data_IF_649522788237
#
_entry.id   IF_649522788237
#
_cell.length_a   1.000
_cell.length_b   1.000
_cell.length_c   1.000
_cell.angle_alpha   90.00
_cell.angle_beta   90.00
_cell.angle_gamma   90.00
#
_symmetry.space_group_name_H-M   'P 1'
#
loop_
_entity.id
_entity.type
_entity.pdbx_description
1 polymer ?
#
# COMPACT_ATOMS: atom_id res chain seq x y z
N UNK A 1 10.84 16.42 4.61
CA UNK A 1 10.28 17.50 4.27
C UNK A 1 9.77 18.26 5.34
N UNK A 2 10.38 19.53 5.97
CA UNK A 2 9.21 20.55 6.71
C UNK A 2 8.58 21.10 5.64
N UNK A 3 7.33 21.19 6.43
CA UNK A 3 5.78 21.47 4.94
C UNK A 3 4.95 22.25 5.83
N UNK A 4 5.45 23.97 5.60
CA UNK A 4 4.47 24.70 6.23
C UNK A 4 2.84 24.81 6.22
N UNK A 5 2.86 24.92 4.98
CA UNK A 5 1.31 25.09 3.98
C UNK A 5 0.43 24.07 5.18
N UNK A 6 -1.12 24.25 5.79
CA UNK A 6 -1.87 23.02 6.66
C UNK A 6 -2.56 22.10 5.64
N UNK A 7 -2.69 22.90 3.77
CA UNK A 7 -3.20 21.39 3.09
C UNK A 7 -2.07 20.65 3.19
N UNK A 8 -0.88 20.72 2.93
CA UNK A 8 -0.20 20.19 2.59
C UNK A 8 0.48 19.08 3.65
N UNK A 9 0.24 19.45 5.04
CA UNK A 9 0.30 19.07 6.19
C UNK A 9 -0.94 17.48 6.04
N UNK A 10 -2.10 18.07 5.94
CA UNK A 10 -3.27 16.71 5.77
C UNK A 10 -2.51 16.19 5.02
N UNK A 11 -1.73 16.20 3.40
CA UNK A 11 -1.27 15.50 2.77
C UNK A 11 -0.36 14.24 3.39
N UNK A 12 0.52 14.70 3.95
CA UNK A 12 1.34 14.19 4.68
C UNK A 12 0.99 13.26 5.66
N UNK A 13 0.05 13.63 6.56
CA UNK A 13 -0.97 12.91 7.27
C UNK A 13 -1.49 11.57 6.60
N UNK A 14 -1.96 12.12 5.54
CA UNK A 14 -2.71 10.50 4.63
C UNK A 14 -1.68 10.16 3.87
N UNK A 15 -0.67 10.47 4.11
CA UNK A 15 0.46 9.57 3.28
C UNK A 15 0.70 8.69 4.70
N UNK A 16 1.06 9.28 5.97
CA UNK A 16 1.18 8.29 7.30
C UNK A 16 0.81 7.36 7.47
N UNK A 17 -0.64 7.93 7.23
CA UNK A 17 -1.93 7.15 7.67
C UNK A 17 -2.05 5.99 6.67
N UNK A 18 -1.44 5.93 5.55
CA UNK A 18 -1.34 4.44 4.50
C UNK A 18 -0.39 3.55 4.80
N UNK A 19 0.78 4.75 5.23
CA UNK A 19 1.99 3.84 5.46
C UNK A 19 1.87 2.77 7.11
N UNK A 20 1.05 3.62 7.81
CA UNK A 20 1.19 3.05 9.20
C UNK A 20 0.06 1.63 8.91
N UNK A 21 -1.11 1.36 8.33
CA UNK A 21 -1.98 0.85 7.95
C UNK A 21 -1.61 -0.90 7.46
N UNK A 22 -1.36 -0.06 6.33
CA UNK A 22 -1.32 -0.65 4.69
C UNK A 22 0.64 -0.82 4.98
N UNK A 23 0.86 0.15 4.70
CA UNK A 23 2.88 0.11 4.29
C UNK A 23 2.52 -0.12 2.62
N UNK A 24 1.94 -0.21 1.85
CA UNK A 24 1.86 0.34 0.37
C UNK A 24 1.26 1.15 -0.34
N UNK A 25 1.45 1.53 -1.25
CA UNK A 25 0.75 2.70 -2.00
C UNK A 25 0.47 4.09 -1.83
N UNK A 26 1.46 4.29 -0.96
CA UNK A 26 1.62 5.86 -0.07
C UNK A 26 1.69 6.85 -1.34
N UNK A 27 2.03 6.57 -2.47
CA UNK A 27 2.08 7.87 -3.04
C UNK A 27 1.16 7.63 -4.09
N UNK A 28 0.33 6.34 -4.35
CA UNK A 28 -0.89 6.53 -4.83
C UNK A 28 -2.09 6.78 -4.60
N UNK A 29 -1.94 6.93 -2.94
CA UNK A 29 -3.08 7.57 -2.03
C UNK A 29 -3.12 9.14 -2.22
N UNK A 30 -2.05 9.24 -2.40
CA UNK A 30 -1.77 11.54 -2.28
C UNK A 30 -1.80 12.08 -4.18
N UNK A 31 -1.26 11.11 -4.74
CA UNK A 31 -1.74 11.46 -5.92
C UNK A 31 -3.56 11.45 -6.72
N UNK A 32 -3.81 9.91 -5.52
CA UNK A 32 -5.53 9.67 -6.04
C UNK A 32 -6.30 11.36 -5.22
N UNK A 33 -5.95 11.58 -4.06
CA UNK A 33 -6.80 12.93 -3.27
C UNK A 33 -6.25 13.98 -4.20
N UNK A 34 -5.23 14.47 -4.87
CA UNK A 34 -5.01 15.10 -5.81
C UNK A 34 -5.72 15.45 -6.89
N UNK A 35 -6.21 14.08 -7.58
CA UNK A 35 -7.03 14.13 -8.85
C UNK A 35 -8.32 14.59 -8.12
N UNK A 36 -9.30 14.16 -6.87
CA UNK A 36 -10.06 14.43 -6.07
C UNK A 36 -10.38 15.64 -6.32
N UNK A 37 -9.64 16.26 -5.48
CA UNK A 37 -9.09 17.88 -5.59
C UNK A 37 -9.76 18.23 -6.59
N UNK A 38 -8.85 18.51 -8.02
CA UNK A 38 -9.10 18.83 -8.87
C UNK A 38 -10.50 18.78 -9.80
N UNK A 39 -11.11 17.56 -9.67
CA UNK A 39 -12.51 17.25 -10.25
C UNK A 39 -13.76 17.59 -9.30
N UNK A 40 -12.74 18.29 -8.32
CA UNK A 40 -13.83 19.03 -7.58
C UNK A 40 -13.94 20.72 -7.56
N UNK A 41 -12.69 21.01 -7.97
CA UNK A 41 -12.66 22.31 -8.29
C UNK A 41 -13.70 22.52 -9.79
N UNK A 42 -13.30 21.87 -10.22
CA UNK A 42 -14.11 21.66 -11.72
C UNK A 42 -16.10 22.04 -11.53
N UNK A 43 -16.06 21.37 -9.99
CA UNK A 43 -17.62 21.13 -10.03
C UNK A 43 -17.58 22.18 -9.26
N UNK A 44 -17.14 23.38 -8.13
CA UNK A 44 -16.96 24.18 -7.90
C UNK A 44 -17.30 25.04 -8.62
N UNK A 45 -16.71 25.30 -9.54
CA UNK A 45 -16.31 26.37 -11.16
C UNK A 45 -17.89 26.47 -11.51
N UNK A 46 -18.93 25.47 -11.67
CA UNK A 46 -20.32 25.24 -11.80
C UNK A 46 -21.15 25.46 -10.89
N UNK A 47 -20.76 25.99 -9.45
CA UNK A 47 -21.39 26.94 -8.63
C UNK A 47 -22.58 25.77 -7.92
N UNK A 48 -22.05 23.90 -7.67
CA UNK A 48 -22.35 23.45 -7.39
C UNK A 48 -21.65 23.91 -5.51
N UNK A 49 -22.24 23.44 -4.23
CA UNK A 49 -21.71 23.65 -3.29
C UNK A 49 -20.87 22.50 -2.70
N UNK A 50 -20.14 22.74 -1.82
CA UNK A 50 -19.34 22.03 -1.32
C UNK A 50 -19.88 20.30 -0.87
N UNK A 51 -20.85 20.58 0.10
CA UNK A 51 -21.41 19.68 1.21
C UNK A 51 -21.99 18.55 0.22
N UNK A 52 -22.50 18.86 -1.02
CA UNK A 52 -22.82 18.24 -1.83
C UNK A 52 -22.21 17.40 -2.82
N UNK A 53 -20.82 17.83 -3.39
CA UNK A 53 -19.57 17.05 -3.61
C UNK A 53 -19.18 16.28 -2.98
N UNK A 54 -19.00 16.80 -1.63
CA UNK A 54 -18.17 15.08 -0.14
C UNK A 54 -19.62 14.52 -0.23
N UNK A 55 -20.76 14.96 -0.07
CA UNK A 55 -21.89 13.91 -0.04
C UNK A 55 -21.74 13.05 -1.14
N UNK A 56 -21.69 13.16 -2.47
CA UNK A 56 -21.70 12.59 -3.44
C UNK A 56 -20.38 11.67 -3.83
N UNK A 57 -19.32 12.40 -3.13
CA UNK A 57 -17.81 11.63 -3.49
C UNK A 57 -18.07 10.17 -1.86
N UNK A 58 -18.98 10.47 -0.56
CA UNK A 58 -19.04 9.29 -0.01
C UNK A 58 -19.65 8.44 -0.36
N UNK A 59 -20.82 8.49 -1.44
CA UNK A 59 -21.96 7.74 -1.88
C UNK A 59 -20.59 7.02 -3.01
N UNK A 60 -20.26 7.42 -3.60
CA UNK A 60 -19.92 7.02 -5.01
C UNK A 60 -18.35 6.04 -4.22
N UNK A 61 -18.21 6.50 -2.83
CA UNK A 61 -17.34 5.69 -2.66
C UNK A 61 -17.59 4.46 -2.46
N UNK A 62 -18.77 4.42 -1.16
CA UNK A 62 -19.16 2.99 -0.80
C UNK A 62 -19.78 2.34 -1.98
N UNK A 63 -20.48 2.74 -3.40
CA UNK A 63 -20.43 1.84 -4.38
C UNK A 63 -19.06 1.32 -4.71
N UNK A 64 -18.25 1.99 -4.87
CA UNK A 64 -16.90 1.43 -5.60
C UNK A 64 -16.41 0.33 -4.85
N UNK A 65 -16.63 0.26 -3.32
CA UNK A 65 -15.76 -0.21 -2.16
C UNK A 65 -16.74 -1.51 -2.47
N UNK A 66 -18.41 -1.06 -2.76
CA UNK A 66 -18.99 -2.77 -2.97
C UNK A 66 -19.03 -3.29 -3.93
N UNK A 67 -18.86 -2.81 -5.45
CA UNK A 67 -18.52 -3.31 -6.75
C UNK A 67 -16.76 -4.41 -6.25
N UNK A 68 -16.00 -3.09 -5.70
CA UNK A 68 -14.63 -3.83 -5.54
C UNK A 68 -14.73 -5.60 -4.61
N UNK A 69 -15.58 -5.43 -3.59
CA UNK A 69 -16.04 -6.45 -2.79
C UNK A 69 -16.54 -7.67 -3.58
N UNK A 70 -17.35 -7.52 -4.87
CA UNK A 70 -18.16 -8.58 -5.63
C UNK A 70 -17.34 -8.79 -6.69
N UNK A 71 -15.94 -8.16 -7.10
CA UNK A 71 -15.49 -8.62 -8.47
C UNK A 71 -13.92 -9.48 -7.58
N UNK A 72 -13.49 -9.00 -6.36
CA UNK A 72 -12.40 -9.63 -5.93
C UNK A 72 -12.26 -11.16 -6.08
N UNK A 73 -10.91 -11.63 -6.77
CA UNK A 73 -10.63 -12.80 -6.72
C UNK A 73 -9.83 -13.02 -5.16
N UNK A 74 -9.64 -14.50 -4.65
CA UNK A 74 -9.36 -14.94 -3.62
C UNK A 74 -8.37 -15.75 -3.86
N UNK A 75 -6.98 -15.24 -4.07
CA UNK A 75 -6.20 -16.25 -4.10
C UNK A 75 -5.41 -17.36 -2.73
N UNK A 76 -5.27 -18.36 -3.46
CA UNK A 76 -5.18 -19.45 -2.78
C UNK A 76 -3.67 -19.47 -2.51
N UNK A 77 -3.45 -19.61 -1.24
CA UNK A 77 -2.46 -19.87 -0.38
C UNK A 77 -2.02 -20.88 0.26
N UNK A 78 -0.94 -21.45 0.30
CA UNK A 78 -0.33 -23.28 0.92
C UNK A 78 0.92 -22.56 1.62
N UNK A 79 1.13 -23.00 2.91
CA UNK A 79 2.96 -23.27 3.64
C UNK A 79 3.47 -23.86 2.25
N UNK A 80 2.97 -25.13 1.85
CA UNK A 80 3.46 -25.89 0.82
C UNK A 80 3.81 -24.87 -0.14
N UNK A 81 2.93 -24.47 -1.07
CA UNK A 81 3.03 -23.74 -2.06
C UNK A 81 2.78 -21.82 -2.16
N UNK A 82 4.30 -20.98 -2.12
CA UNK A 82 4.55 -20.41 -2.18
C UNK A 82 4.37 -19.14 -3.15
N UNK A 83 4.55 -20.05 -4.08
CA UNK A 83 4.62 -19.34 -5.79
C UNK A 83 3.86 -17.95 -5.99
N UNK A 84 2.35 -18.61 -5.43
CA UNK A 84 1.44 -17.37 -6.03
C UNK A 84 1.64 -16.28 -5.18
N UNK A 85 2.04 -15.91 -3.88
CA UNK A 85 2.45 -15.07 -3.23
C UNK A 85 3.83 -13.80 -3.35
N UNK A 86 4.36 -14.54 -3.98
CA UNK A 86 6.08 -14.44 -4.57
C UNK A 86 5.68 -14.13 -5.28
N UNK A 87 5.13 -14.32 -6.49
CA UNK A 87 4.76 -13.66 -7.92
C UNK A 87 3.71 -12.36 -8.05
N UNK A 88 2.94 -12.21 -6.87
CA UNK A 88 2.02 -11.25 -6.39
C UNK A 88 3.03 -9.95 -5.81
N UNK A 89 4.08 -10.25 -4.77
CA UNK A 89 5.26 -9.24 -4.35
C UNK A 89 6.18 -8.88 -5.32
N UNK A 90 6.63 -10.05 -6.51
CA UNK A 90 7.56 -9.54 -7.43
C UNK A 90 6.60 -8.02 -7.92
N UNK A 91 5.14 -8.38 -8.83
CA UNK A 91 4.79 -7.79 -9.51
C UNK A 91 4.47 -6.17 -9.11
N UNK A 92 4.61 -6.45 -7.43
CA UNK A 92 4.42 -5.01 -6.99
C UNK A 92 5.38 -4.15 -6.68
N UNK A 93 6.62 -5.17 -6.85
CA UNK A 93 8.36 -4.53 -6.58
C UNK A 93 8.80 -4.45 -8.19
N UNK A 94 7.96 -4.51 -9.21
CA UNK A 94 8.74 -4.85 -10.66
C UNK A 94 9.73 -4.20 -11.03
N UNK A 95 9.28 -2.18 -10.24
CA UNK A 95 10.76 -1.55 -10.41
C UNK A 95 11.99 -1.50 -9.82
N UNK A 96 12.33 -2.47 -8.97
CA UNK A 96 13.32 -3.03 -7.87
C UNK A 96 14.40 -4.00 -8.69
N UNK A 97 15.31 -3.55 -8.60
CA UNK A 97 16.40 -4.53 -9.18
C UNK A 97 16.46 -6.26 -8.66
N UNK A 98 16.66 -7.00 -8.94
CA UNK A 98 16.27 -8.22 -8.01
C UNK A 98 14.98 -8.45 -7.44
N UNK A 99 14.23 -7.87 -7.99
CA UNK A 99 12.87 -8.01 -7.39
C UNK A 99 12.21 -9.55 -6.84
N UNK A 100 12.75 -10.41 -8.01
CA UNK A 100 12.76 -12.42 -7.74
C UNK A 100 12.91 -12.71 -6.48
N UNK A 101 14.55 -12.32 -6.32
CA UNK A 101 15.05 -12.59 -4.91
C UNK A 101 14.31 -12.02 -3.70
N UNK A 102 14.32 -10.29 -3.58
CA UNK A 102 14.27 -9.68 -2.53
C UNK A 102 12.39 -10.37 -1.80
N UNK A 103 11.52 -10.54 -3.18
CA UNK A 103 10.21 -11.12 -3.11
C UNK A 103 10.48 -12.48 -2.28
N UNK A 104 11.12 -13.14 -2.74
CA UNK A 104 11.95 -14.65 -2.07
C UNK A 104 11.37 -13.96 -0.73
N UNK A 105 12.66 -13.56 -0.39
CA UNK A 105 13.12 -13.10 1.22
C UNK A 105 12.04 -12.77 2.16
N UNK A 106 11.46 -11.50 1.20
CA UNK A 106 10.38 -10.88 2.40
C UNK A 106 9.12 -11.70 2.36
N UNK A 107 8.99 -13.06 1.58
CA UNK A 107 7.69 -13.86 2.04
C UNK A 107 8.45 -14.28 2.71
N UNK A 108 10.00 -15.40 2.72
CA UNK A 108 10.37 -16.46 3.74
C UNK A 108 10.76 -15.58 5.34
N UNK A 109 10.71 -14.34 5.20
CA UNK A 109 10.87 -13.90 6.49
C UNK A 109 9.63 -13.78 6.83
N UNK A 110 8.34 -13.00 6.27
CA UNK A 110 7.22 -13.23 7.31
C UNK A 110 6.39 -14.79 7.28
N UNK A 111 6.63 -15.64 6.45
CA UNK A 111 6.28 -16.94 7.16
C UNK A 111 7.08 -17.41 8.43
N UNK A 112 8.15 -16.96 8.51
CA UNK A 112 9.04 -17.24 9.64
C UNK A 112 8.40 -17.26 11.55
N UNK A 113 7.35 -16.03 11.02
CA UNK A 113 7.50 -14.90 12.05
C UNK A 113 5.53 -15.26 12.25
N UNK A 114 4.91 -15.32 10.89
CA UNK A 114 3.58 -15.20 11.10
C UNK A 114 2.99 -16.10 11.90
N UNK A 115 1.49 -15.83 12.83
CA UNK A 115 0.53 -16.26 13.67
C UNK A 115 -0.59 -16.51 12.83
N UNK A 116 -0.70 -17.42 11.99
CA UNK A 116 -2.01 -17.58 11.14
C UNK A 116 -3.14 -17.97 12.37
N UNK A 117 -3.08 -18.36 13.44
CA UNK A 117 -4.69 -18.59 14.34
C UNK A 117 -5.07 -17.08 14.70
N UNK A 118 -3.82 -16.88 14.85
CA UNK A 118 -4.49 -14.93 15.43
C UNK A 118 -4.26 -13.79 14.29
N UNK A 119 -4.13 -14.43 13.18
CA UNK A 119 -3.83 -13.47 12.15
C UNK A 119 -3.15 -12.31 12.16
N UNK A 120 -1.63 -12.41 13.77
CA UNK A 120 -0.78 -11.39 14.19
C UNK A 120 0.32 -11.42 13.01
N UNK A 121 1.25 -10.21 12.68
CA UNK A 121 2.42 -10.47 12.46
C UNK A 121 2.95 -9.34 12.98
N UNK A 122 3.69 -10.26 14.05
CA UNK A 122 4.33 -9.69 14.52
C UNK A 122 5.68 -8.91 13.99
N UNK A 123 5.82 -8.47 13.31
CA UNK A 123 7.01 -7.13 12.42
C UNK A 123 8.53 -6.84 13.34
N UNK A 124 8.09 -6.75 14.57
CA UNK A 124 9.35 -6.28 15.29
C UNK A 124 10.22 -7.84 15.63
N UNK A 125 9.66 -8.97 15.08
CA UNK A 125 10.92 -10.00 14.89
C UNK A 125 11.49 -10.19 13.86
N UNK A 126 11.22 -9.46 12.57
CA UNK A 126 12.21 -9.51 11.50
C UNK A 126 13.18 -7.98 11.53
N UNK A 127 14.42 -8.55 11.71
CA UNK A 127 15.46 -7.41 11.94
C UNK A 127 16.06 -7.18 10.09
N UNK A 128 15.82 -5.63 9.47
CA UNK A 128 16.52 -5.24 8.51
C UNK A 128 17.75 -5.04 8.72
N UNK A 129 18.78 -5.64 8.67
CA UNK A 129 20.05 -5.02 8.95
C UNK A 129 20.98 -4.69 7.07
N UNK A 130 21.49 -3.33 7.13
CA UNK A 130 22.01 -2.24 6.03
C UNK A 130 23.58 -2.69 6.28
N UNK A 131 24.26 -3.66 5.48
CA UNK A 131 25.71 -3.60 5.18
C UNK A 131 26.53 -2.75 4.20
N UNK A 132 27.39 -2.27 4.39
CA UNK A 132 28.10 -1.63 3.41
C UNK A 132 29.06 -2.31 2.41
N UNK A 133 28.90 -2.36 1.01
CA UNK A 133 29.51 -3.20 0.43
C UNK A 133 28.49 -4.39 -0.50
N UNK A 134 29.69 -4.95 -1.64
CA UNK A 134 28.62 -5.97 -2.33
C UNK A 134 27.46 -5.60 -3.14
N UNK A 135 26.88 -6.60 -3.81
CA UNK A 135 25.65 -6.41 -4.68
C UNK A 135 24.63 -6.72 -4.05
N UNK A 136 23.42 -5.74 -4.11
CA UNK A 136 22.30 -6.51 -3.58
C UNK A 136 21.47 -7.98 -3.87
N UNK A 137 22.55 -8.25 -4.74
CA UNK A 137 22.56 -9.99 -5.05
C UNK A 137 23.04 -10.32 -3.51
N UNK A 138 24.12 -9.83 -3.21
CA UNK A 138 24.47 -10.67 -1.76
C UNK A 138 23.54 -10.41 -0.71
N UNK A 139 22.33 -9.93 -1.01
CA UNK A 139 21.60 -9.94 0.34
C UNK A 139 20.62 -11.32 0.64
N UNK A 140 20.73 -11.82 1.77
CA UNK A 140 20.03 -13.38 2.50
C UNK A 140 19.14 -12.87 3.78
N UNK A 141 18.58 -13.83 3.86
CA UNK A 141 17.91 -14.19 5.17
C UNK A 141 18.57 -14.46 5.89
N UNK A 142 18.73 -14.46 7.54
CA UNK A 142 19.25 -15.42 8.58
C UNK A 142 18.78 -15.82 9.32
#
# INVERSE_FOLDING_TARGET
MEVEHPIWKLLVQLWKSQDDEIGDSTTGVVAFAGVLLEQSEGLLDRGILPIWIVDGLDKACAVAVEHLNFFFDTVKFSLFDTSNIVRTTQQLWAAILENERFAEIAVDAVLSVVEFERKDMPFDLIKVDGGVGGSLADTTLI
#
